data_IF_663508890994
#
_entry.id   IF_663508890994
#
_cell.length_a   1.000
_cell.length_b   1.000
_cell.length_c   1.000
_cell.angle_alpha   90.00
_cell.angle_beta   90.00
_cell.angle_gamma   90.00
#
_symmetry.space_group_name_H-M   'P 1'
#
loop_
_entity.id
_entity.type
_entity.pdbx_description
1 polymer ?
#
# COMPACT_ATOMS: atom_id res chain seq x y z
N UNK A 1 -82.76 0.17 8.60
CA UNK A 1 -81.99 0.55 8.28
C UNK A 1 -80.57 1.27 8.96
N UNK A 2 -80.31 0.88 10.14
CA UNK A 2 -79.56 1.43 10.90
C UNK A 2 -77.97 1.91 10.34
N UNK A 3 -77.84 3.47 9.32
CA UNK A 3 -76.60 3.90 10.14
C UNK A 3 -75.19 3.72 10.80
N UNK A 4 -74.24 3.44 10.65
CA UNK A 4 -73.06 3.19 11.81
C UNK A 4 -72.56 4.81 10.93
N UNK A 5 -72.40 5.90 12.88
CA UNK A 5 -71.50 6.59 12.92
C UNK A 5 -70.07 6.40 12.59
N UNK A 6 -69.66 7.38 11.49
CA UNK A 6 -68.13 7.50 11.23
C UNK A 6 -67.60 7.48 12.60
N UNK A 7 -66.23 7.09 12.78
CA UNK A 7 -65.53 7.03 13.83
C UNK A 7 -64.60 8.02 13.89
N UNK A 8 -64.27 8.94 14.45
CA UNK A 8 -63.72 10.99 14.34
C UNK A 8 -61.96 10.30 14.30
N UNK A 9 -61.57 8.78 14.82
CA UNK A 9 -60.84 8.55 15.04
C UNK A 9 -59.50 7.94 13.86
N UNK A 10 -60.46 7.72 13.25
CA UNK A 10 -59.78 7.09 11.52
C UNK A 10 -59.81 8.52 10.63
N UNK A 11 -60.59 9.95 10.78
CA UNK A 11 -60.48 10.83 10.16
C UNK A 11 -59.01 11.22 10.23
N UNK A 12 -58.88 11.40 11.98
CA UNK A 12 -57.36 11.99 12.30
C UNK A 12 -55.75 11.29 11.96
N UNK A 13 -55.92 10.09 11.59
CA UNK A 13 -55.24 9.06 11.37
C UNK A 13 -54.75 9.58 9.65
N UNK A 14 -56.30 9.76 9.10
CA UNK A 14 -55.29 9.93 7.55
C UNK A 14 -54.85 11.44 7.29
N UNK A 15 -55.05 12.47 7.81
CA UNK A 15 -54.58 13.88 7.83
C UNK A 15 -53.30 13.80 8.79
N UNK A 16 -52.49 12.99 9.66
CA UNK A 16 -51.51 12.79 9.84
C UNK A 16 -50.67 11.92 9.00
N UNK A 17 -51.36 11.05 8.42
CA UNK A 17 -50.30 10.22 7.36
C UNK A 17 -49.66 11.46 5.96
N UNK A 18 -50.50 12.06 5.45
CA UNK A 18 -50.67 12.86 4.59
C UNK A 18 -50.17 13.87 4.77
N UNK A 19 -49.18 14.25 6.19
CA UNK A 19 -48.45 15.59 6.09
C UNK A 19 -46.35 14.88 6.11
N UNK A 20 -46.52 13.90 7.01
CA UNK A 20 -45.26 13.16 6.83
C UNK A 20 -44.55 12.48 5.07
N UNK A 21 -45.93 12.49 4.07
CA UNK A 21 -45.18 11.81 3.01
C UNK A 21 -44.81 13.25 2.13
N UNK A 22 -45.01 14.79 2.50
CA UNK A 22 -44.35 15.82 2.03
C UNK A 22 -43.13 16.60 2.42
N UNK A 23 -42.39 15.99 3.01
CA UNK A 23 -40.99 16.83 3.57
C UNK A 23 -39.73 15.85 2.78
N UNK A 24 -40.11 14.45 2.19
CA UNK A 24 -38.45 13.97 1.33
C UNK A 24 -38.16 14.20 0.06
N UNK A 25 -39.00 15.06 -0.55
CA UNK A 25 -38.56 15.41 -1.67
C UNK A 25 -37.76 16.48 -2.60
N UNK A 26 -36.84 16.62 -1.83
CA UNK A 26 -35.29 17.74 -2.96
C UNK A 26 -34.54 17.19 -2.42
N UNK A 27 -33.96 16.15 -2.59
CA UNK A 27 -32.44 15.60 -2.99
C UNK A 27 -32.76 15.32 -4.13
N UNK A 28 -32.57 15.60 -5.15
CA UNK A 28 -32.07 15.04 -6.71
C UNK A 28 -30.88 15.25 -6.59
N UNK A 29 -30.42 13.72 -7.00
CA UNK A 29 -29.16 13.53 -6.62
C UNK A 29 -29.49 13.38 -8.60
N UNK A 30 -28.04 14.81 -8.60
CA UNK A 30 -28.01 14.86 -9.81
C UNK A 30 -26.80 14.07 -10.61
N UNK A 31 -27.70 13.35 -11.35
CA UNK A 31 -26.20 12.20 -11.89
C UNK A 31 -24.30 13.14 -12.12
N UNK A 32 -23.63 12.03 -11.18
CA UNK A 32 -22.37 12.53 -11.36
C UNK A 32 -22.12 11.89 -12.65
N UNK A 33 -21.71 13.06 -13.35
CA UNK A 33 -21.21 12.78 -14.70
C UNK A 33 -19.50 11.90 -14.52
N UNK A 34 -19.46 11.01 -14.45
CA UNK A 34 -18.31 9.63 -14.73
C UNK A 34 -17.58 10.47 -15.51
N UNK A 35 -16.42 11.08 -15.23
CA UNK A 35 -14.98 11.63 -16.07
C UNK A 35 -14.80 10.71 -16.65
N UNK A 36 -14.86 11.08 -17.92
CA UNK A 36 -14.21 9.82 -19.15
C UNK A 36 -12.80 9.50 -18.67
N UNK A 37 -12.22 8.14 -18.53
CA UNK A 37 -11.49 7.52 -18.49
C UNK A 37 -9.79 8.79 -18.69
N UNK A 38 -8.97 8.67 -18.29
CA UNK A 38 -8.07 9.97 -18.73
C UNK A 38 -6.84 8.56 -19.25
N UNK A 39 -5.95 9.20 -20.06
CA UNK A 39 -5.25 8.14 -20.85
C UNK A 39 -4.44 7.67 -19.85
N UNK A 40 -4.75 6.52 -19.60
CA UNK A 40 -3.31 5.87 -18.68
C UNK A 40 -1.77 6.14 -18.58
N UNK A 41 -1.25 7.14 -18.58
CA UNK A 41 0.59 7.16 -18.76
C UNK A 41 1.24 6.40 -18.37
N UNK A 42 2.46 6.22 -18.91
CA UNK A 42 3.22 4.83 -18.71
C UNK A 42 3.43 5.60 -17.25
N UNK A 43 3.70 4.70 -16.10
CA UNK A 43 4.31 4.77 -14.62
C UNK A 43 5.09 3.08 -14.64
N UNK A 44 5.86 3.92 -13.64
CA UNK A 44 6.82 2.54 -13.53
C UNK A 44 7.54 3.04 -12.02
N UNK A 45 8.01 1.93 -10.96
CA UNK A 45 8.08 2.25 -9.68
C UNK A 45 9.90 2.44 -10.04
N UNK A 46 10.19 3.18 -9.42
CA UNK A 46 12.07 3.02 -8.66
C UNK A 46 12.41 2.93 -7.62
N UNK A 47 13.03 1.78 -7.09
CA UNK A 47 13.96 1.73 -6.05
C UNK A 47 15.45 1.80 -5.73
N UNK A 48 15.65 2.65 -4.88
CA UNK A 48 16.99 3.39 -5.20
C UNK A 48 17.41 3.24 -4.02
N UNK A 49 18.75 2.37 -3.60
CA UNK A 49 19.06 2.25 -2.48
C UNK A 49 20.46 2.49 -2.27
N UNK A 50 21.39 2.64 -1.06
CA UNK A 50 22.71 2.95 -1.04
C UNK A 50 23.08 2.63 0.10
N UNK A 51 24.64 1.86 -0.19
CA UNK A 51 25.16 2.10 1.32
C UNK A 51 24.83 0.95 2.17
N UNK A 52 24.85 -0.15 1.63
CA UNK A 52 24.33 -1.41 2.05
C UNK A 52 25.54 -1.44 2.78
N UNK A 53 26.77 -1.90 2.54
CA UNK A 53 27.51 -1.97 3.09
C UNK A 53 27.73 -2.97 3.71
N UNK A 54 27.49 -4.32 3.13
CA UNK A 54 27.75 -5.66 3.73
C UNK A 54 26.51 -6.14 4.70
N UNK A 55 25.30 -5.51 4.77
CA UNK A 55 24.10 -5.56 5.31
C UNK A 55 23.48 -6.78 4.76
N UNK A 56 23.31 -8.26 4.85
CA UNK A 56 22.96 -9.19 4.68
C UNK A 56 21.30 -9.34 5.40
N UNK A 57 21.30 -8.78 6.81
CA UNK A 57 20.26 -9.09 7.58
C UNK A 57 20.39 -8.05 8.87
N UNK A 58 19.01 -7.81 9.28
CA UNK A 58 19.05 -6.42 10.78
C UNK A 58 20.11 -7.19 11.69
N UNK A 59 20.67 -6.12 12.29
CA UNK A 59 21.84 -6.55 13.41
C UNK A 59 21.56 -7.23 14.39
N UNK A 60 19.72 -7.58 14.65
CA UNK A 60 19.71 -8.77 15.94
C UNK A 60 19.55 -7.79 17.36
N UNK A 61 19.94 -6.46 17.23
CA UNK A 61 20.03 -5.72 18.48
C UNK A 61 18.71 -6.02 19.76
N UNK A 62 17.43 -5.25 18.82
CA UNK A 62 16.46 -5.15 19.08
C UNK A 62 15.19 -5.65 18.18
N UNK A 63 14.06 -6.14 18.54
CA UNK A 63 12.86 -6.75 18.05
C UNK A 63 12.48 -6.35 17.11
N UNK A 64 12.65 -4.86 16.95
CA UNK A 64 12.13 -4.32 15.52
C UNK A 64 13.00 -3.61 14.44
N UNK A 65 13.73 -4.75 13.96
CA UNK A 65 15.17 -3.85 13.64
C UNK A 65 15.05 -3.35 12.04
N UNK A 66 15.29 -2.74 11.24
CA UNK A 66 15.14 -2.17 10.39
C UNK A 66 16.41 -2.19 9.25
N UNK A 67 16.28 -2.48 8.34
CA UNK A 67 17.04 -2.77 6.97
C UNK A 67 17.24 -4.34 6.99
N UNK A 68 18.71 -5.15 6.25
CA UNK A 68 18.81 -5.80 5.56
C UNK A 68 18.05 -6.08 4.13
N UNK A 69 18.39 -6.85 3.08
CA UNK A 69 18.40 -7.25 1.86
C UNK A 69 16.90 -7.81 1.80
N UNK A 70 16.29 -8.82 3.04
CA UNK A 70 15.33 -9.43 3.22
C UNK A 70 14.17 -8.37 3.47
N UNK A 71 14.73 -6.93 4.21
CA UNK A 71 13.19 -6.06 3.87
C UNK A 71 13.01 -5.20 2.40
N UNK A 72 14.69 -5.43 2.26
CA UNK A 72 14.70 -4.66 0.35
C UNK A 72 13.72 -5.19 -0.27
N UNK A 73 14.17 -6.74 -0.38
CA UNK A 73 13.26 -7.45 -1.32
C UNK A 73 12.16 -7.84 -1.17
N UNK A 74 11.50 -7.76 0.47
CA UNK A 74 9.91 -7.57 0.10
C UNK A 74 9.32 -6.26 -0.08
N UNK A 75 10.35 -4.93 0.32
CA UNK A 75 9.76 -3.58 0.01
C UNK A 75 9.47 -3.86 -1.69
N UNK A 76 10.42 -4.45 -2.64
CA UNK A 76 10.38 -4.17 -3.94
C UNK A 76 9.28 -5.04 -4.90
N UNK A 77 9.12 -6.56 -3.73
CA UNK A 77 8.41 -7.21 -4.58
C UNK A 77 6.65 -6.94 -4.21
N UNK A 78 7.03 -6.18 -3.33
CA UNK A 78 5.26 -5.31 -2.95
C UNK A 78 4.86 -4.31 -3.53
N UNK A 79 6.12 -3.43 -4.01
CA UNK A 79 5.92 -2.30 -5.54
C UNK A 79 5.78 -3.01 -6.90
N UNK A 80 6.38 -4.20 -7.13
CA UNK A 80 6.34 -4.84 -8.40
C UNK A 80 4.81 -5.35 -8.96
N UNK A 81 4.16 -5.65 -8.01
CA UNK A 81 2.44 -5.61 -7.84
C UNK A 81 1.86 -4.58 -8.29
N UNK A 82 2.28 -3.48 -8.25
CA UNK A 82 1.58 -2.33 -8.92
C UNK A 82 1.79 -2.01 -9.88
N UNK A 83 3.38 -1.33 -10.62
CA UNK A 83 3.90 -1.22 -11.35
C UNK A 83 5.02 -1.93 -11.91
N UNK A 84 5.61 -1.70 -13.15
CA UNK A 84 6.57 -2.32 -13.58
C UNK A 84 8.06 -2.03 -12.81
N UNK A 85 8.84 -2.28 -12.38
CA UNK A 85 9.65 -1.76 -11.26
C UNK A 85 11.43 -1.70 -11.79
N UNK A 86 12.23 -0.84 -11.22
CA UNK A 86 13.26 -0.53 -11.63
C UNK A 86 14.14 -0.71 -10.55
N UNK A 87 15.44 -1.40 -9.87
CA UNK A 87 16.22 -1.30 -8.97
C UNK A 87 16.98 -0.79 -9.33
N UNK A 88 17.72 -0.17 -8.27
CA UNK A 88 19.41 0.12 -8.76
C UNK A 88 20.13 0.90 -7.20
N UNK A 89 21.23 0.04 -7.42
CA UNK A 89 22.13 0.06 -5.84
C UNK A 89 22.80 0.89 -6.07
N UNK A 90 23.44 1.75 -5.35
CA UNK A 90 24.80 2.88 -5.45
C UNK A 90 25.31 2.21 -4.39
N UNK A 91 26.94 2.20 -4.38
CA UNK A 91 27.91 1.47 -3.36
C UNK A 91 28.19 2.78 -2.37
N UNK A 92 28.80 2.19 -0.92
CA UNK A 92 28.97 0.74 -0.78
C UNK A 92 28.46 -0.24 -1.29
N UNK A 93 28.18 -1.11 -1.46
CA UNK A 93 27.00 -2.71 -1.48
C UNK A 93 27.93 -3.57 -0.44
N UNK A 94 28.89 -3.88 -0.59
CA UNK A 94 29.88 -5.01 -0.20
C UNK A 94 30.34 -5.36 1.08
N UNK A 95 30.61 -4.06 1.27
CA UNK A 95 31.97 -3.67 2.43
C UNK A 95 31.60 -2.62 2.90
N UNK A 96 31.60 -2.22 4.33
CA UNK A 96 31.56 -0.85 4.60
C UNK A 96 33.09 -0.30 4.63
N UNK A 97 33.91 -1.32 4.64
CA UNK A 97 35.55 -0.43 4.70
C UNK A 97 36.01 -0.71 3.52
N UNK A 98 36.88 0.37 2.80
CA UNK A 98 37.50 0.11 1.67
C UNK A 98 38.42 -0.80 1.85
N UNK A 99 39.05 -1.24 3.03
CA UNK A 99 40.08 -2.48 2.91
C UNK A 99 39.24 -3.85 3.99
N UNK A 100 39.35 -4.72 3.35
CA UNK A 100 39.62 -6.05 4.38
C UNK A 100 40.73 -6.70 5.17
N UNK A 101 40.18 -6.68 6.49
CA UNK A 101 40.92 -7.17 7.74
C UNK A 101 41.48 -8.72 7.19
N UNK A 102 42.68 -9.15 6.85
CA UNK A 102 43.29 -10.11 6.34
C UNK A 102 43.06 -11.62 7.62
N UNK A 103 42.48 -11.48 9.04
CA UNK A 103 42.35 -11.87 9.65
C UNK A 103 40.23 -12.81 9.55
N UNK A 104 39.48 -11.41 9.04
CA UNK A 104 38.32 -12.41 8.63
C UNK A 104 38.18 -12.14 7.36
N UNK A 105 38.80 -11.75 6.39
CA UNK A 105 38.68 -11.88 4.54
C UNK A 105 37.61 -13.00 4.48
N UNK A 106 37.71 -14.34 4.95
CA UNK A 106 37.13 -15.31 4.36
C UNK A 106 35.33 -15.09 4.38
N UNK A 107 35.36 -14.86 5.62
CA UNK A 107 34.03 -14.20 6.26
C UNK A 107 33.50 -13.62 5.61
N UNK A 108 34.22 -11.96 5.29
CA UNK A 108 33.72 -11.00 4.59
C UNK A 108 33.57 -11.20 2.87
N UNK A 109 34.32 -11.89 2.21
CA UNK A 109 33.98 -12.59 1.12
C UNK A 109 32.84 -13.38 0.63
N UNK A 110 32.74 -14.62 1.76
CA UNK A 110 31.43 -15.36 2.15
C UNK A 110 30.18 -14.77 1.95
N UNK A 111 30.17 -13.08 2.87
CA UNK A 111 28.92 -12.46 3.26
C UNK A 111 28.91 -11.78 2.05
N UNK A 112 29.96 -11.13 1.53
CA UNK A 112 29.59 -10.13 0.01
C UNK A 112 29.17 -11.35 -0.93
N UNK A 113 29.41 -12.65 -1.09
CA UNK A 113 29.16 -13.51 -1.95
C UNK A 113 27.75 -13.81 -2.02
N UNK A 114 27.12 -14.01 -0.96
CA UNK A 114 25.77 -14.02 -0.54
C UNK A 114 24.97 -12.88 -0.45
N UNK A 115 25.28 -12.00 -0.33
CA UNK A 115 24.82 -10.14 -0.32
C UNK A 115 24.43 -10.45 -2.11
N UNK A 116 25.57 -10.60 -2.92
CA UNK A 116 25.63 -10.54 -4.44
C UNK A 116 24.42 -11.41 -4.94
N UNK A 117 24.44 -12.60 -4.85
CA UNK A 117 22.98 -13.46 -4.43
C UNK A 117 21.63 -13.06 -4.60
N UNK A 118 21.83 -12.45 -3.46
CA UNK A 118 20.19 -12.39 -2.71
C UNK A 118 20.10 -10.42 -3.35
N UNK A 119 20.79 -9.98 -3.96
CA UNK A 119 20.93 -8.70 -4.86
C UNK A 119 20.13 -9.12 -6.31
N UNK A 120 20.91 -9.74 -6.84
CA UNK A 120 20.67 -10.69 -8.31
C UNK A 120 19.05 -11.06 -8.23
N UNK A 121 18.63 -12.03 -7.01
CA UNK A 121 16.89 -12.12 -6.83
C UNK A 121 16.31 -10.69 -6.93
N UNK A 122 16.54 -9.69 -5.49
CA UNK A 122 15.64 -8.47 -5.83
C UNK A 122 15.80 -7.84 -7.67
N UNK A 123 16.89 -7.91 -8.49
CA UNK A 123 17.30 -7.32 -9.34
C UNK A 123 17.90 -6.19 -9.78
N UNK A 124 19.03 -6.03 -9.07
CA UNK A 124 19.95 -5.19 -8.68
C UNK A 124 21.30 -5.94 -9.70
#
# INVERSE_FOLDING_TARGET
MQRRPANPAKLLGVILGALFLGLGGACQDKPKEQPAPEPKQPSFSLFAFSNLAGALEPCGCQKDMLGGVDHLAALVDDGKKQAPALVVGAGPLFFMNPSLDESRRTQDVWKAEALAQSLEDVGV
#
